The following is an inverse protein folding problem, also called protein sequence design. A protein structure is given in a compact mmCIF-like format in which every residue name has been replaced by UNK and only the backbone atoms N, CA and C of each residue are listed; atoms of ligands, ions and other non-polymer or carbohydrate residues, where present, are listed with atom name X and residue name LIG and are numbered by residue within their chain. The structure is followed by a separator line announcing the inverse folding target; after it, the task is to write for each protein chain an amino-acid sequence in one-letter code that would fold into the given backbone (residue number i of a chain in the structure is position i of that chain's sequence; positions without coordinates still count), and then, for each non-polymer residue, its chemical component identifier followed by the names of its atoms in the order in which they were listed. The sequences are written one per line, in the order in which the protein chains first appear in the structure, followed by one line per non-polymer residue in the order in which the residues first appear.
data_IF_716103260752
#
_entry.id   IF_716103260752
#
_cell.length_a   1.000
_cell.length_b   1.000
_cell.length_c   1.000
_cell.angle_alpha   90.00
_cell.angle_beta   90.00
_cell.angle_gamma   90.00
#
_symmetry.space_group_name_H-M   'P 1'
#
loop_
_entity.id
_entity.type
_entity.pdbx_description
1 polymer ?
#
# COMPACT_ATOMS: atom_id res chain seq x y z
N UNK A 1 2.13 -22.25 15.57
CA UNK A 1 0.62 -22.38 16.54
C UNK A 1 0.06 -21.04 15.17
N UNK A 2 -0.98 -21.57 14.21
CA UNK A 2 -1.78 -20.83 13.02
C UNK A 2 -2.21 -19.68 14.06
N UNK A 3 -1.99 -18.25 14.90
CA UNK A 3 -2.77 -17.34 15.45
C UNK A 3 -3.73 -16.98 14.03
N UNK A 4 -4.89 -16.88 15.10
CA UNK A 4 -6.74 -16.18 14.55
C UNK A 4 -6.65 -15.23 14.73
N UNK A 5 -7.27 -14.08 14.36
CA UNK A 5 -7.30 -12.57 14.19
C UNK A 5 -8.01 -12.41 15.53
N UNK A 6 -7.94 -11.09 16.39
CA UNK A 6 -8.48 -11.26 17.19
C UNK A 6 -9.32 -9.93 16.86
N UNK A 7 -10.53 -10.21 16.86
CA UNK A 7 -11.91 -9.05 16.41
C UNK A 7 -11.92 -8.23 16.96
N UNK A 8 -11.46 -8.17 18.09
CA UNK A 8 -11.41 -6.76 18.88
C UNK A 8 -10.27 -5.90 18.98
N UNK A 9 -9.45 -6.13 18.17
CA UNK A 9 -8.25 -5.63 17.70
C UNK A 9 -8.40 -5.07 16.73
N UNK A 10 -8.24 -3.49 16.12
CA UNK A 10 -7.65 -2.46 15.09
C UNK A 10 -6.24 -2.18 15.09
N UNK A 11 -5.63 -1.97 13.85
CA UNK A 11 -4.13 -1.52 14.05
C UNK A 11 -4.25 -0.17 12.75
N UNK A 12 -4.20 0.92 12.82
CA UNK A 12 -3.81 1.83 12.30
C UNK A 12 -2.21 2.19 11.80
N UNK A 13 -2.03 1.95 10.28
CA UNK A 13 -0.63 2.71 10.14
C UNK A 13 -0.61 3.75 9.15
N UNK A 14 0.28 4.78 9.74
CA UNK A 14 0.22 5.98 9.15
C UNK A 14 1.21 5.88 8.15
N UNK A 15 0.93 7.16 7.33
CA UNK A 15 2.07 7.23 6.26
C UNK A 15 3.56 7.88 6.92
N UNK A 16 4.36 7.04 5.98
CA UNK A 16 5.94 6.65 6.16
C UNK A 16 6.91 7.36 5.08
N UNK A 17 6.35 7.30 3.89
CA UNK A 17 7.46 7.13 2.42
C UNK A 17 7.72 5.92 2.60
N UNK A 18 9.42 5.90 2.93
CA UNK A 18 10.06 4.90 2.46
C UNK A 18 9.75 3.81 3.98
N UNK A 19 9.20 4.12 5.16
CA UNK A 19 9.36 3.56 6.36
C UNK A 19 8.27 2.64 6.24
N UNK A 20 7.73 1.67 5.19
CA UNK A 20 6.48 0.57 5.47
C UNK A 20 7.80 -0.79 6.05
N UNK A 21 8.76 -0.68 5.40
CA UNK A 21 9.44 -1.81 6.27
C UNK A 21 9.38 -1.50 7.72
N UNK A 22 9.37 -0.62 8.14
CA UNK A 22 9.16 -0.67 9.73
C UNK A 22 7.41 -1.17 9.97
N UNK A 23 6.41 -0.23 9.33
CA UNK A 23 4.91 -1.07 9.57
C UNK A 23 4.49 -2.53 9.06
N UNK A 24 5.70 -3.23 8.22
CA UNK A 24 5.90 -4.88 8.19
C UNK A 24 6.36 -5.71 9.26
N UNK A 25 7.59 -4.72 10.07
CA UNK A 25 8.19 -5.63 11.16
C UNK A 25 7.25 -5.12 12.54
N UNK A 26 6.78 -4.06 12.32
CA UNK A 26 5.74 -4.19 13.36
C UNK A 26 4.61 -5.23 13.34
N UNK A 27 3.98 -5.56 12.45
CA UNK A 27 2.54 -5.99 11.89
C UNK A 27 3.48 -7.68 12.37
N UNK A 28 4.86 -7.83 11.58
CA UNK A 28 5.32 -9.14 11.94
C UNK A 28 5.85 -9.19 13.39
N UNK A 29 6.11 -8.55 14.59
CA UNK A 29 6.15 -8.46 15.69
C UNK A 29 5.02 -8.89 16.34
N UNK A 30 4.31 -8.38 16.15
CA UNK A 30 2.83 -8.54 16.82
C UNK A 30 2.38 -9.89 16.54
N UNK A 31 2.30 -9.84 15.13
CA UNK A 31 2.35 -12.08 14.92
C UNK A 31 2.67 -12.61 15.61
N UNK A 32 3.89 -12.54 15.75
CA UNK A 32 5.16 -13.36 16.32
C UNK A 32 4.48 -13.44 17.90
N UNK A 33 4.36 -12.51 18.37
CA UNK A 33 3.48 -12.32 19.58
C UNK A 33 2.04 -13.16 20.12
N UNK A 34 1.63 -13.86 18.71
CA UNK A 34 0.58 -14.63 18.57
C UNK A 34 -0.63 -13.52 18.99
N UNK A 35 -0.58 -12.65 18.33
CA UNK A 35 -1.44 -11.36 18.32
C UNK A 35 -1.72 -10.25 16.79
N UNK A 36 -2.87 -11.59 15.91
CA UNK A 36 -3.16 -10.73 14.48
C UNK A 36 -4.92 -10.01 14.97
N UNK A 37 -3.96 -8.85 14.31
CA UNK A 37 -5.72 -7.82 13.92
C UNK A 37 -6.37 -8.38 13.32
N UNK A 38 -7.75 -8.00 14.02
CA UNK A 38 -9.07 -8.16 12.95
C UNK A 38 -8.93 -7.23 11.98
N UNK A 39 -8.66 -5.94 12.02
CA UNK A 39 -8.64 -5.13 10.94
C UNK A 39 -7.38 -4.13 11.11
N UNK A 40 -7.20 -3.86 10.11
CA UNK A 40 -6.06 -2.77 9.54
C UNK A 40 -6.24 -1.47 8.80
N UNK A 41 -5.92 -0.71 9.13
CA UNK A 41 -6.35 0.48 7.78
C UNK A 41 -5.07 0.82 7.94
N UNK A 42 -4.59 1.72 6.77
CA UNK A 42 -3.02 1.94 6.00
C UNK A 42 -3.55 3.47 5.39
N UNK A 43 -2.47 3.77 4.99
CA UNK A 43 -2.11 5.26 4.39
C UNK A 43 -0.56 5.21 3.98
N UNK A 44 -0.71 5.75 2.50
CA UNK A 44 0.54 5.42 1.78
C UNK A 44 1.77 4.24 2.16
N UNK A 45 2.68 4.14 3.05
CA UNK A 45 3.79 3.41 3.42
C UNK A 45 2.80 2.29 4.22
N UNK A 46 2.09 2.27 5.33
CA UNK A 46 1.13 1.82 6.29
C UNK A 46 0.36 1.43 5.33
N UNK A 47 -0.51 1.49 3.88
CA UNK A 47 -1.17 0.77 3.30
C UNK A 47 -0.35 0.20 2.32
N UNK A 48 0.46 -0.06 1.86
CA UNK A 48 1.21 -1.16 1.32
C UNK A 48 1.36 -2.54 2.91
N UNK A 49 2.04 -2.14 3.28
CA UNK A 49 2.57 -2.78 4.57
C UNK A 49 0.96 -3.62 5.37
N UNK A 50 0.00 -3.05 5.41
CA UNK A 50 -0.94 -3.35 5.80
C UNK A 50 -1.55 -4.49 4.61
N UNK A 51 -1.91 -3.97 3.52
CA UNK A 51 -2.48 -4.92 2.80
C UNK A 51 -1.29 -6.09 2.13
N UNK A 52 -0.54 -6.37 2.64
CA UNK A 52 0.87 -7.26 2.25
C UNK A 52 0.36 -8.01 3.22
N UNK A 53 0.31 -7.66 4.34
CA UNK A 53 0.00 -8.62 5.63
C UNK A 53 -1.60 -9.24 5.33
N UNK A 54 -2.37 -8.62 5.25
CA UNK A 54 -3.47 -8.56 5.28
C UNK A 54 -3.90 -9.44 3.80
N UNK A 55 -3.50 -9.53 2.88
CA UNK A 55 -3.14 -10.34 2.01
C UNK A 55 -2.83 -12.02 2.48
N UNK A 56 -1.88 -12.24 3.05
CA UNK A 56 -1.33 -13.33 3.93
C UNK A 56 0.28 -13.67 4.06
N UNK A 57 0.60 -12.46 3.66
CA UNK A 57 2.21 -12.66 3.66
C UNK A 57 2.60 -12.56 5.13
N UNK A 58 3.38 -12.87 5.68
CA UNK A 58 3.77 -12.94 7.40
C UNK A 58 5.17 -13.72 7.32
N UNK A 59 5.90 -12.99 8.56
CA UNK A 59 7.31 -13.15 8.91
C UNK A 59 8.59 -13.41 7.73
N UNK A 60 8.82 -14.06 7.19
CA UNK A 60 10.32 -14.36 6.28
C UNK A 60 9.16 -13.62 4.84
N UNK A 61 8.24 -14.48 4.28
CA UNK A 61 7.28 -13.40 3.54
C UNK A 61 7.48 -11.76 3.37
N UNK A 62 6.55 -11.22 4.12
CA UNK A 62 6.37 -10.13 4.74
C UNK A 62 7.97 -8.99 4.74
N UNK A 63 8.68 -10.25 4.88
CA UNK A 63 10.12 -9.41 5.42
C UNK A 63 10.27 -9.21 4.03
N UNK A 64 10.66 -10.45 3.42
CA UNK A 64 11.39 -10.27 2.09
C UNK A 64 10.36 -9.12 0.98
N UNK A 65 8.97 -9.09 1.18
CA UNK A 65 8.52 -8.31 0.26
C UNK A 65 8.86 -6.86 1.01
N UNK A 66 9.10 -6.75 2.27
CA UNK A 66 9.27 -5.05 2.35
C UNK A 66 10.30 -4.51 2.08
N UNK A 67 11.58 -5.68 2.37
CA UNK A 67 13.06 -5.09 2.60
C UNK A 67 13.28 -5.14 0.44
N UNK A 68 12.51 -6.08 -0.38
CA UNK A 68 12.46 -5.60 -1.43
C UNK A 68 13.37 -4.29 -2.17
N UNK A 69 14.45 -4.26 -2.32
CA UNK A 69 14.67 -3.23 -3.57
C UNK A 69 13.81 -3.08 -4.62
N UNK A 70 13.43 -3.88 -5.28
CA UNK A 70 12.38 -3.78 -6.57
C UNK A 70 10.99 -3.07 -6.47
N UNK A 71 10.53 -3.42 -4.98
CA UNK A 71 9.47 -2.51 -4.29
C UNK A 71 9.78 -0.97 -5.03
N UNK A 72 10.87 -0.30 -3.97
CA UNK A 72 11.36 0.77 -4.38
C UNK A 72 11.34 1.64 -5.19
N UNK A 73 12.12 0.79 -6.37
CA UNK A 73 12.06 1.46 -7.43
C UNK A 73 11.38 1.02 -8.05
N UNK A 74 9.57 -0.05 -7.59
CA UNK A 74 8.86 0.16 -8.79
C UNK A 74 8.01 1.84 -9.01
N UNK A 75 8.53 2.16 -7.95
CA UNK A 75 7.60 3.82 -8.31
C UNK A 75 8.03 4.48 -8.93
N UNK A 76 9.40 4.53 -9.29
CA UNK A 76 10.05 5.38 -10.01
C UNK A 76 9.81 5.02 -10.81
N UNK A 77 9.76 5.67 -12.47
CA UNK A 77 9.58 5.83 -13.55
C UNK A 77 10.56 6.50 -14.84
N UNK A 78 11.31 6.19 -15.29
CA UNK A 78 12.39 6.77 -16.56
C UNK A 78 11.56 7.64 -17.39
N UNK A 79 9.87 7.12 -17.78
CA UNK A 79 9.29 8.47 -18.09
C UNK A 79 9.26 9.96 -17.35
N UNK A 80 9.61 10.00 -16.08
CA UNK A 80 9.61 11.26 -15.54
C UNK A 80 9.71 12.45 -16.00
N UNK A 81 11.01 12.23 -16.70
CA UNK A 81 11.80 13.50 -17.45
C UNK A 81 10.89 14.15 -19.03
N UNK A 82 10.26 12.98 -19.02
CA UNK A 82 9.52 13.17 -20.52
C UNK A 82 8.09 13.66 -20.08
N UNK A 83 7.63 13.65 -19.04
CA UNK A 83 6.85 14.43 -18.04
C UNK A 83 7.13 15.69 -17.39
N UNK A 84 7.83 16.24 -17.33
CA UNK A 84 7.95 17.21 -16.95
C UNK A 84 7.99 18.31 -17.36
N UNK A 85 7.89 18.43 -18.83
CA UNK A 85 7.13 19.61 -19.71
C UNK A 85 5.71 20.00 -19.33
N UNK A 86 5.00 18.83 -19.39
CA UNK A 86 3.93 19.00 -19.14
C UNK A 86 3.39 19.09 -17.92
N UNK A 87 3.64 18.88 -16.76
CA UNK A 87 3.85 19.50 -15.63
C UNK A 87 4.25 20.96 -15.30
N UNK A 88 4.69 21.10 -15.59
CA UNK A 88 5.47 22.46 -15.57
C UNK A 88 4.61 23.82 -16.62
N UNK A 89 3.79 23.30 -17.25
CA UNK A 89 2.95 23.98 -18.30
C UNK A 89 1.47 23.62 -17.97
N UNK A 90 1.32 22.47 -17.19
CA UNK A 90 -0.30 21.73 -16.85
C UNK A 90 -0.59 21.70 -17.95
N UNK A 91 -0.10 20.82 -19.47
CA UNK A 91 -0.47 20.48 -20.31
C UNK A 91 -0.23 18.98 -20.31
N UNK A 92 -0.94 18.02 -20.31
CA UNK A 92 -1.12 16.50 -20.58
C UNK A 92 -0.37 15.51 -19.27
N UNK A 93 0.51 16.30 -18.48
CA UNK A 93 0.78 15.62 -17.58
C UNK A 93 0.35 16.49 -16.18
N UNK A 94 -0.57 15.64 -15.09
CA UNK A 94 -0.93 15.85 -13.90
C UNK A 94 0.43 15.18 -12.60
N UNK A 95 1.20 14.91 -13.41
CA UNK A 95 2.37 13.57 -12.17
C UNK A 95 3.61 13.73 -12.96
N UNK A 96 4.78 13.02 -12.39
CA UNK A 96 6.64 13.03 -13.17
C UNK A 96 5.77 11.08 -13.32
N UNK A 97 5.46 10.74 -12.15
CA UNK A 97 5.64 9.07 -12.20
C UNK A 97 4.39 8.59 -12.69
N UNK A 98 4.06 7.16 -13.26
CA UNK A 98 3.26 7.06 -14.00
C UNK A 98 2.12 6.14 -12.89
N UNK A 99 3.03 5.47 -11.81
CA UNK A 99 2.47 4.84 -10.67
C UNK A 99 2.55 3.10 -11.31
N UNK A 100 2.26 3.20 -12.83
CA UNK A 100 2.35 1.59 -13.21
C UNK A 100 3.08 0.93 -13.58
N UNK A 101 4.97 1.18 -12.68
CA UNK A 101 5.42 0.27 -12.22
C UNK A 101 4.97 -0.66 -10.84
N UNK A 102 4.98 0.41 -9.80
CA UNK A 102 4.22 -0.23 -8.88
C UNK A 102 2.94 -1.07 -8.37
N UNK A 103 1.77 -0.60 -9.21
CA UNK A 103 1.04 -1.39 -9.45
C UNK A 103 1.32 -3.15 -10.60
N UNK A 104 1.94 -2.55 -11.15
CA UNK A 104 2.80 -4.03 -11.55
C UNK A 104 3.79 -4.64 -10.73
N UNK A 105 4.06 -4.42 -10.03
CA UNK A 105 4.96 -5.00 -8.78
C UNK A 105 4.21 -5.41 -7.99
N UNK A 106 3.53 -5.05 -7.43
CA UNK A 106 2.23 -5.21 -6.41
C UNK A 106 1.28 -6.65 -6.75
N UNK A 107 0.76 -6.45 -7.71
CA UNK A 107 0.22 -7.67 -8.88
C UNK A 107 1.03 -8.68 -9.05
N UNK A 108 2.21 -8.80 -9.21
CA UNK A 108 3.18 -9.98 -8.86
C UNK A 108 3.12 -10.37 -7.77
N UNK A 109 3.05 -9.28 -6.62
CA UNK A 109 3.55 -10.18 -4.85
C UNK A 109 1.96 -10.26 -4.57
N UNK A 110 0.68 -10.18 -5.08
CA UNK A 110 -0.82 -10.31 -4.45
C UNK A 110 -1.70 -11.01 -5.81
N UNK A 111 -1.03 -11.07 -6.10
CA UNK A 111 -2.13 -11.13 -7.84
C UNK A 111 -3.12 -9.94 -8.45
N UNK A 112 -3.96 -10.67 -9.02
CA UNK A 112 -5.38 -9.67 -9.36
C UNK A 112 -6.08 -9.98 -8.21
N UNK A 113 -6.21 -9.15 -7.04
CA UNK A 113 -7.27 -9.47 -5.66
C UNK A 113 -7.83 -8.12 -5.97
N UNK A 114 -9.16 -8.31 -5.10
CA UNK A 114 -10.17 -7.07 -4.52
C UNK A 114 -9.85 -6.44 -3.27
N UNK A 115 -10.02 -5.51 -2.98
CA UNK A 115 -9.63 -5.26 -1.31
C UNK A 115 -10.68 -5.56 -0.31
N UNK A 116 -11.73 -6.42 -0.77
CA UNK A 116 -12.68 -6.86 -0.08
C UNK A 116 -12.77 -7.90 0.19
N UNK A 117 -11.89 -8.69 -0.48
CA UNK A 117 -11.65 -9.81 -0.26
C UNK A 117 -10.92 -10.27 1.08
N UNK A 118 -9.82 -9.37 1.26
CA UNK A 118 -9.68 -9.43 2.63
C UNK A 118 -10.24 -9.14 3.99
N UNK A 119 -10.36 -10.35 4.66
CA UNK A 119 -11.43 -10.63 5.73
C UNK A 119 -9.92 -10.81 7.10
N UNK A 120 -8.82 -11.53 6.82
CA UNK A 120 -8.35 -12.26 8.26
C UNK A 120 -6.59 -11.42 7.98
N UNK A 121 -6.69 -10.22 8.63
CA UNK A 121 -7.39 -9.15 8.83
C UNK A 121 -8.40 -8.61 7.60
N UNK A 122 -8.98 -8.18 7.92
CA UNK A 122 -9.74 -7.22 6.84
C UNK A 122 -8.76 -5.12 6.96
N UNK A 123 -9.34 -5.23 5.60
CA UNK A 123 -8.26 -4.00 5.22
C UNK A 123 -8.54 -2.75 4.77
N UNK A 124 -8.37 -1.72 5.28
CA UNK A 124 -9.45 -0.67 4.74
C UNK A 124 -8.02 0.93 4.27
N UNK A 125 -7.96 1.08 3.04
CA UNK A 125 -6.91 1.78 2.45
C UNK A 125 -7.79 3.26 2.55
N UNK A 126 -7.07 4.20 3.01
CA UNK A 126 -7.12 5.92 3.19
C UNK A 126 -6.44 6.35 1.82
N UNK A 127 -7.46 6.82 1.16
CA UNK A 127 -6.98 8.25 0.08
C UNK A 127 -7.57 9.81 0.22
N UNK A 128 -6.91 10.48 -1.28
CA UNK A 128 -7.48 11.66 -1.18
C UNK A 128 -8.13 11.77 -2.38
N UNK A 129 -9.21 12.23 -2.33
CA UNK A 129 -10.41 12.26 -3.32
C UNK A 129 -9.69 14.03 -3.66
N UNK A 130 -9.16 13.99 -4.94
CA UNK A 130 -8.27 15.39 -5.35
C UNK A 130 -9.28 15.95 -6.03
N UNK A 131 -10.37 15.40 -6.62
CA UNK A 131 -11.66 16.56 -7.12
C UNK A 131 -12.16 16.94 -6.45
N UNK A 132 -12.57 15.99 -5.19
CA UNK A 132 -13.33 16.69 -4.04
C UNK A 132 -13.11 17.25 -2.99
N UNK A 133 -12.06 17.38 -2.89
CA UNK A 133 -10.87 17.63 -1.81
C UNK A 133 -11.17 17.10 -0.44
N UNK A 134 -11.30 16.09 -0.46
CA UNK A 134 -11.80 15.41 0.86
C UNK A 134 -11.01 14.03 1.24
N UNK A 135 -10.70 13.27 2.13
CA UNK A 135 -9.96 12.33 2.47
C UNK A 135 -11.21 11.19 2.29
N UNK A 136 -10.88 10.05 1.47
CA UNK A 136 -11.97 8.50 1.72
C UNK A 136 -10.94 7.09 2.33
N UNK A 137 -11.96 6.46 2.99
CA UNK A 137 -11.67 5.35 3.41
C UNK A 137 -12.01 4.59 2.52
N UNK A 138 -11.37 3.63 1.67
CA UNK A 138 -11.93 2.51 0.37
C UNK A 138 -11.90 1.00 0.75
N UNK A 139 -12.34 0.58 0.89
CA UNK A 139 -12.76 -0.89 1.28
C UNK A 139 -13.18 -2.36 0.34
N UNK A 140 -13.52 -1.88 -0.98
CA UNK A 140 -13.57 -2.70 -2.10
C UNK A 140 -12.85 -1.50 -3.49
N UNK A 141 -12.21 -2.73 -4.59
CA UNK A 141 -11.81 -2.35 -5.58
C UNK A 141 -10.12 -3.17 -5.61
N UNK A 142 -9.58 -2.81 -7.20
CA UNK A 142 -8.60 -3.79 -7.39
C UNK A 142 -7.19 -3.38 -6.37
N UNK A 143 -7.11 -3.82 -5.41
CA UNK A 143 -5.91 -3.89 -4.42
C UNK A 143 -4.55 -2.86 -5.28
N UNK A 144 -3.91 -3.91 -5.86
CA UNK A 144 -2.43 -2.69 -6.34
C UNK A 144 -3.05 -1.28 -6.78
N UNK A 145 -3.85 -0.95 -7.51
CA UNK A 145 -4.06 0.04 -7.66
C UNK A 145 -4.97 1.36 -6.32
N UNK A 146 -5.45 0.81 -5.66
CA UNK A 146 -5.54 1.12 -4.44
C UNK A 146 -4.51 1.92 -3.49
N UNK A 147 -4.05 0.82 -3.41
CA UNK A 147 -1.78 0.53 -2.55
C UNK A 147 -1.49 2.21 -3.10
N UNK A 148 -1.51 1.76 -4.67
CA UNK A 148 -0.66 3.06 -5.62
C UNK A 148 -1.40 4.45 -5.54
N UNK A 149 -2.73 4.30 -5.35
CA UNK A 149 -3.30 5.95 -5.05
C UNK A 149 -3.32 6.48 -4.20
N UNK A 150 -3.35 5.64 -2.71
CA UNK A 150 -3.30 6.19 -1.30
C UNK A 150 -1.47 6.29 -1.46
N UNK A 151 -0.75 6.26 -2.13
CA UNK A 151 1.02 6.56 -2.16
C UNK A 151 0.92 7.93 -3.03
N UNK A 152 0.26 8.38 -4.09
CA UNK A 152 0.20 9.45 -5.07
C UNK A 152 0.15 10.72 -3.86
N UNK A 153 1.03 11.36 -4.23
CA UNK A 153 1.65 12.50 -3.59
C UNK A 153 1.91 13.77 -5.01
N UNK A 154 0.70 14.60 -4.82
CA UNK A 154 0.65 15.69 -6.03
C UNK A 154 1.84 15.84 -6.47
N UNK A 155 2.21 16.16 -7.81
CA UNK A 155 2.99 16.51 -8.63
C UNK A 155 3.83 15.55 -8.74
N UNK A 156 3.83 14.12 -8.15
CA UNK A 156 5.13 13.35 -8.16
C UNK A 156 4.46 12.23 -8.95
#
# INVERSE_FOLDING_TARGET
MDATPLPGLAVALGSSFLGYYAHAGFLNGLAEAGVIPGKISGASAGAISGSLFAAGLRGPALEKAALDPALRWSFFDWGALHRLPGLATGLGASGLLSGNGAVRHLRSLLGDIDLSSLADPSMEIAVTDAANHRPEILRSGPLAELIVASCAVPGL
#
